data_IF_727884772738
#
_entry.id   IF_727884772738
#
_cell.length_a   1.000
_cell.length_b   1.000
_cell.length_c   1.000
_cell.angle_alpha   90.00
_cell.angle_beta   90.00
_cell.angle_gamma   90.00
#
_symmetry.space_group_name_H-M   'P 1'
#
loop_
_entity.id
_entity.type
_entity.pdbx_description
1 polymer ?
#
# COMPACT_ATOMS: atom_id res chain seq x y z
N UNK A 1 1.96 7.41 -14.67
CA UNK A 1 0.74 8.05 -13.08
C UNK A 1 1.67 9.67 -13.19
N UNK A 2 1.25 10.76 -13.15
CA UNK A 2 1.28 12.05 -12.56
C UNK A 2 0.47 12.38 -11.83
N UNK A 3 0.84 13.61 -11.01
CA UNK A 3 -0.19 14.81 -10.66
C UNK A 3 -0.12 15.74 -11.65
N UNK A 4 -1.66 16.06 -11.88
CA UNK A 4 -1.66 17.81 -12.52
C UNK A 4 -0.83 18.57 -12.35
N UNK A 5 -0.26 19.38 -13.34
CA UNK A 5 0.30 21.12 -12.90
C UNK A 5 -0.40 21.68 -11.57
N UNK A 6 -0.02 22.35 -10.54
CA UNK A 6 -0.48 23.26 -9.56
C UNK A 6 -1.38 21.99 -8.56
N UNK A 7 -1.55 20.65 -8.46
CA UNK A 7 -2.19 19.99 -7.65
C UNK A 7 -1.28 20.73 -6.59
N UNK A 8 -1.82 20.54 -5.52
CA UNK A 8 -1.85 20.50 -3.60
C UNK A 8 -1.17 18.99 -3.46
N UNK A 9 -0.21 18.86 -4.04
CA UNK A 9 0.13 17.34 -3.08
C UNK A 9 0.77 17.35 -1.62
N UNK A 10 0.79 18.55 -1.12
CA UNK A 10 0.57 18.65 0.70
C UNK A 10 -0.39 18.58 1.13
N UNK A 11 -1.51 19.06 0.88
CA UNK A 11 -3.07 18.84 1.64
C UNK A 11 -4.13 17.74 0.36
N UNK A 12 -4.21 17.90 -1.11
CA UNK A 12 -4.93 17.19 -1.31
C UNK A 12 -4.83 15.98 -1.40
N UNK A 13 -5.92 15.26 -1.50
CA UNK A 13 -5.86 13.56 -1.96
C UNK A 13 -7.19 13.72 -3.49
N UNK A 14 -7.19 12.90 -4.38
CA UNK A 14 -7.91 12.55 -4.67
C UNK A 14 -9.38 11.91 -4.17
N UNK A 15 -10.32 11.71 -4.41
CA UNK A 15 -11.29 10.85 -2.93
C UNK A 15 -12.41 10.72 -3.73
N UNK A 16 -13.26 9.33 -4.37
CA UNK A 16 -14.24 9.08 -4.51
C UNK A 16 -15.46 8.66 -3.33
N UNK A 17 -16.29 9.54 -2.86
CA UNK A 17 -16.90 9.03 -1.53
C UNK A 17 -18.17 8.38 -2.19
N UNK A 18 -18.27 6.64 -2.02
CA UNK A 18 -19.57 6.45 -2.06
C UNK A 18 -20.90 6.61 -1.26
N UNK A 19 -21.10 6.93 -0.06
CA UNK A 19 -21.72 7.09 1.29
C UNK A 19 -22.51 8.13 0.76
N UNK A 20 -22.59 8.57 -0.32
CA UNK A 20 -23.77 9.66 -0.81
C UNK A 20 -23.26 11.20 -0.21
N UNK A 21 -22.24 11.50 0.07
CA UNK A 21 -21.57 12.26 0.87
C UNK A 21 -21.04 12.63 2.21
N UNK A 22 -22.08 11.25 3.13
CA UNK A 22 -21.90 11.56 4.07
C UNK A 22 -21.12 10.69 4.99
N UNK A 23 -20.04 11.21 5.72
CA UNK A 23 -18.74 11.03 5.75
C UNK A 23 -18.77 10.46 7.28
N UNK A 24 -19.88 10.53 7.98
CA UNK A 24 -19.88 9.87 9.22
C UNK A 24 -20.09 8.30 9.22
N UNK A 25 -20.58 8.00 7.94
CA UNK A 25 -21.28 6.64 7.78
C UNK A 25 -20.25 5.99 6.51
N UNK A 26 -19.36 6.71 6.44
CA UNK A 26 -17.94 6.19 5.67
C UNK A 26 -16.83 4.84 6.71
N UNK A 27 -16.94 3.32 6.41
CA UNK A 27 -17.06 2.04 7.18
C UNK A 27 -15.42 2.00 7.28
N UNK A 28 -14.96 2.18 5.90
CA UNK A 28 -13.67 2.23 4.68
C UNK A 28 -13.09 2.90 4.31
N UNK A 29 -11.89 3.17 4.04
CA UNK A 29 -11.40 3.96 3.51
C UNK A 29 -10.10 3.37 2.35
N UNK A 30 -10.18 3.06 1.36
CA UNK A 30 -8.96 2.37 0.66
C UNK A 30 -7.97 3.57 -0.26
N UNK A 31 -6.56 3.22 0.22
CA UNK A 31 -6.06 4.09 0.04
C UNK A 31 -5.01 3.53 -1.21
N UNK A 32 -4.98 4.09 -2.36
CA UNK A 32 -4.41 3.89 -3.52
C UNK A 32 -3.39 4.74 -4.05
N UNK A 33 -2.09 4.30 -4.51
CA UNK A 33 -1.14 5.61 -5.45
C UNK A 33 -1.62 6.20 -6.22
N UNK A 34 -2.72 5.50 -7.43
CA UNK A 34 -3.28 6.46 -8.23
C UNK A 34 -5.01 5.89 -8.64
N UNK A 35 -5.54 6.82 -9.10
CA UNK A 35 -6.88 7.20 -9.43
C UNK A 35 -7.48 5.77 -10.59
N UNK A 36 -6.33 5.48 -11.10
CA UNK A 36 -6.60 4.49 -12.10
C UNK A 36 -6.53 3.12 -11.23
N UNK A 37 -5.08 3.07 -10.31
CA UNK A 37 -5.52 1.87 -9.28
C UNK A 37 -6.67 1.45 -8.39
N UNK A 38 -7.26 3.09 -7.83
CA UNK A 38 -8.51 2.89 -7.29
C UNK A 38 -9.40 2.65 -7.74
N UNK A 39 -9.80 2.65 -8.91
CA UNK A 39 -11.43 2.34 -10.42
C UNK A 39 -10.73 0.68 -10.41
N UNK A 40 -9.90 0.68 -10.86
CA UNK A 40 -9.20 -0.85 -10.74
C UNK A 40 -10.17 -1.84 -9.35
N UNK A 41 -9.34 -1.53 -8.38
CA UNK A 41 -9.87 -2.16 -7.01
C UNK A 41 -11.32 -2.00 -6.94
N UNK A 42 -11.82 -1.11 -7.40
CA UNK A 42 -13.29 -0.94 -7.05
C UNK A 42 -14.07 -2.06 -8.15
N UNK A 43 -13.61 -2.14 -9.50
CA UNK A 43 -14.34 -3.02 -10.58
C UNK A 43 -14.20 -3.96 -10.26
N UNK A 44 -12.98 -4.51 -9.69
CA UNK A 44 -12.53 -6.07 -9.34
C UNK A 44 -12.81 -6.74 -8.20
N UNK A 45 -13.17 -5.65 -7.05
CA UNK A 45 -14.04 -5.91 -6.11
C UNK A 45 -15.68 -5.40 -5.90
N UNK A 46 -16.16 -5.07 -6.52
CA UNK A 46 -17.50 -3.87 -6.07
C UNK A 46 -18.23 -5.06 -5.55
N UNK A 47 -18.41 -6.16 -5.59
CA UNK A 47 -19.21 -7.74 -5.00
C UNK A 47 -18.82 -7.32 -3.52
N UNK A 48 -18.16 -7.35 -3.56
CA UNK A 48 -17.65 -7.31 -1.66
C UNK A 48 -17.48 -6.02 -1.31
N UNK A 49 -17.61 -4.84 -2.09
CA UNK A 49 -17.31 -3.83 -1.38
C UNK A 49 -18.98 -3.10 -0.68
N UNK A 50 -19.40 -2.42 -0.04
CA UNK A 50 -20.67 -1.71 0.28
C UNK A 50 -20.58 -0.24 -0.19
N UNK A 51 -21.80 0.57 0.08
CA UNK A 51 -21.54 1.74 0.10
C UNK A 51 -20.90 2.68 0.97
N UNK A 52 -20.74 2.29 1.74
CA UNK A 52 -20.35 2.97 2.96
C UNK A 52 -18.69 2.76 3.08
N UNK A 53 -18.05 3.53 2.08
CA UNK A 53 -16.69 3.54 1.71
C UNK A 53 -16.03 5.02 0.81
N UNK A 54 -15.02 5.10 1.01
CA UNK A 54 -14.48 6.13 0.04
C UNK A 54 -12.84 5.72 0.08
N UNK A 55 -13.08 5.47 -2.00
CA UNK A 55 -11.73 5.42 -2.42
C UNK A 55 -10.58 6.44 -2.55
N UNK A 56 -10.08 6.24 -2.54
CA UNK A 56 -8.61 7.54 -2.02
C UNK A 56 -7.43 7.36 -3.14
N UNK A 57 -6.65 8.34 -3.72
CA UNK A 57 -5.55 8.48 -5.17
C UNK A 57 -5.08 9.25 -4.46
N UNK A 58 -3.36 8.99 -3.46
CA UNK A 58 -2.41 10.01 -3.80
C UNK A 58 -2.23 10.74 -4.61
N UNK A 59 -1.77 9.88 -5.90
CA UNK A 59 -1.04 10.87 -6.70
C UNK A 59 0.70 10.04 -6.79
N UNK A 60 0.49 9.53 -6.55
CA UNK A 60 2.52 9.05 -6.17
C UNK A 60 2.81 9.13 -4.53
N UNK A 61 4.17 9.74 -4.42
CA UNK A 61 4.48 9.79 -3.12
C UNK A 61 3.62 11.10 -2.40
N UNK A 62 2.86 10.73 -1.27
CA UNK A 62 2.22 11.20 -0.29
C UNK A 62 2.96 12.49 1.01
N UNK A 63 2.26 13.08 1.15
CA UNK A 63 2.28 14.05 2.54
C UNK A 63 1.77 13.51 3.58
N UNK A 64 2.18 13.24 4.95
CA UNK A 64 1.72 13.51 6.44
C UNK A 64 0.47 13.43 6.25
N UNK A 65 -0.12 14.95 6.03
CA UNK A 65 -1.26 16.03 6.10
C UNK A 65 -2.12 15.42 4.75
N UNK A 66 -1.52 14.24 3.68
CA UNK A 66 -2.71 14.16 2.86
C UNK A 66 -3.48 12.83 3.69
N UNK A 67 -3.12 11.82 4.30
CA UNK A 67 -3.36 10.45 4.97
C UNK A 67 -4.28 11.11 6.16
N UNK A 68 -3.20 11.93 6.87
CA UNK A 68 -4.32 12.54 7.85
C UNK A 68 -5.22 13.24 7.75
N UNK A 69 -5.28 14.37 6.62
CA UNK A 69 -6.27 14.83 6.52
C UNK A 69 -7.58 14.09 6.01
N UNK A 70 -7.56 13.09 4.83
CA UNK A 70 -8.43 12.18 5.04
C UNK A 70 -8.96 11.44 5.76
N UNK A 71 -8.19 11.25 7.29
CA UNK A 71 -8.58 10.41 7.99
C UNK A 71 -9.79 11.31 9.04
N UNK A 72 -9.03 12.47 8.82
CA UNK A 72 -10.19 13.15 9.55
C UNK A 72 -11.36 13.61 8.98
N UNK A 73 -11.04 13.40 8.04
CA UNK A 73 -12.52 13.65 7.09
C UNK A 73 -13.33 12.57 7.36
N UNK A 74 -13.48 11.32 7.60
CA UNK A 74 -13.62 10.08 7.78
C UNK A 74 -13.19 9.58 9.20
N UNK A 75 -13.10 10.09 10.40
CA UNK A 75 -12.71 9.54 11.73
C UNK A 75 -13.16 8.21 12.05
N UNK A 76 -13.92 7.56 11.90
CA UNK A 76 -14.60 6.68 12.08
C UNK A 76 -14.34 5.02 11.42
N UNK A 77 -13.51 5.72 10.04
CA UNK A 77 -13.36 4.89 9.23
C UNK A 77 -12.17 3.65 9.66
N UNK A 78 -12.30 2.66 8.90
CA UNK A 78 -10.97 1.92 8.77
C UNK A 78 -10.14 2.16 7.45
N UNK A 79 -8.51 2.60 7.73
CA UNK A 79 -8.09 2.88 6.76
C UNK A 79 -7.10 0.83 6.07
N UNK A 80 -7.65 1.72 4.84
CA UNK A 80 -7.16 0.06 4.16
C UNK A 80 -5.72 0.91 3.20
N UNK A 81 -4.37 -0.12 3.40
CA UNK A 81 -3.17 -0.02 1.99
C UNK A 81 -3.44 -1.18 1.45
N UNK A 82 -3.59 -0.36 -0.05
CA UNK A 82 -3.71 -0.87 -1.08
C UNK A 82 -2.81 -0.18 -2.61
N UNK A 83 -1.64 -0.13 -1.84
CA UNK A 83 -0.88 0.16 -2.86
C UNK A 83 -0.14 -0.92 -3.55
N UNK A 84 0.90 -0.58 -4.46
CA UNK A 84 1.48 -1.84 -5.33
C UNK A 84 2.28 -2.37 -4.92
N UNK A 85 2.42 -3.46 -5.22
CA UNK A 85 3.41 -4.99 -4.49
C UNK A 85 5.01 -4.45 -4.78
N UNK A 86 5.53 -3.10 -5.77
CA UNK A 86 6.78 -2.79 -5.51
C UNK A 86 7.07 -2.85 -4.64
N UNK A 87 8.75 -2.38 -4.08
CA UNK A 87 9.41 -1.98 -2.93
C UNK A 87 9.16 -0.59 -2.54
N UNK A 88 8.36 0.10 -3.35
CA UNK A 88 7.96 1.78 -3.06
C UNK A 88 6.43 1.90 -2.46
N UNK A 89 5.33 1.09 -3.24
CA UNK A 89 4.35 0.60 -2.52
C UNK A 89 4.48 0.01 -1.06
N UNK A 90 5.42 -0.99 -0.99
CA UNK A 90 5.49 -1.25 0.35
C UNK A 90 6.11 -0.46 1.58
N UNK A 91 7.00 0.61 1.30
CA UNK A 91 7.30 1.48 1.77
C UNK A 91 6.38 2.59 2.14
N UNK A 92 5.12 2.47 1.73
CA UNK A 92 4.22 3.45 1.90
C UNK A 92 3.08 3.04 2.69
N UNK A 93 2.49 1.85 2.50
CA UNK A 93 1.92 1.06 3.40
C UNK A 93 2.51 1.35 4.59
N UNK A 94 4.27 0.84 5.01
CA UNK A 94 4.71 0.86 6.23
C UNK A 94 4.67 2.45 6.89
N UNK A 95 5.28 3.51 6.17
CA UNK A 95 4.71 4.85 6.45
C UNK A 95 3.03 4.96 7.09
N UNK A 96 2.32 4.90 6.42
CA UNK A 96 0.64 5.13 6.39
C UNK A 96 0.69 4.13 7.74
N UNK A 97 1.05 3.21 8.14
CA UNK A 97 0.64 1.98 9.04
C UNK A 97 1.38 3.48 10.31
N UNK A 98 2.62 3.68 10.44
CA UNK A 98 3.71 4.26 11.36
C UNK A 98 2.66 5.85 11.70
N UNK A 99 2.25 6.45 10.57
CA UNK A 99 1.71 7.56 10.59
C UNK A 99 0.15 7.79 11.44
N UNK A 100 -0.62 6.23 11.14
CA UNK A 100 -1.57 6.49 11.49
C UNK A 100 -1.75 5.25 13.04
N UNK A 101 -1.06 5.05 13.71
CA UNK A 101 -1.10 3.96 14.70
C UNK A 101 -0.23 5.07 15.60
N UNK A 102 0.43 6.10 14.93
CA UNK A 102 1.07 6.88 16.07
C UNK A 102 2.53 5.93 17.02
N UNK A 103 3.17 5.19 15.64
CA UNK A 103 4.34 4.17 15.94
C UNK A 103 5.04 4.84 15.07
N UNK A 104 6.47 5.28 15.94
CA UNK A 104 7.15 5.62 15.38
C UNK A 104 8.13 4.17 14.33
N UNK A 105 8.42 4.59 13.07
CA UNK A 105 9.25 3.29 12.39
C UNK A 105 10.55 3.90 11.87
N UNK A 106 11.37 3.39 11.91
CA UNK A 106 12.74 3.71 10.94
C UNK A 106 12.63 2.33 10.08
N UNK A 107 12.33 2.54 8.63
CA UNK A 107 12.52 1.70 7.24
C UNK A 107 13.37 1.85 6.77
N UNK A 108 14.50 0.30 7.25
CA UNK A 108 15.65 0.40 5.83
C UNK A 108 15.89 -0.54 5.35
N UNK A 109 16.57 -0.23 4.33
CA UNK A 109 17.14 -1.73 3.42
C UNK A 109 18.17 -2.05 3.36
N UNK A 110 18.20 -3.71 3.26
CA UNK A 110 19.04 -4.20 3.56
C UNK A 110 19.67 -4.50 2.19
N UNK A 111 20.68 -5.03 1.95
CA UNK A 111 21.89 -5.56 0.73
C UNK A 111 21.20 -6.34 -0.28
N UNK A 112 20.06 -7.57 0.26
CA UNK A 112 19.42 -8.15 -0.46
C UNK A 112 18.09 -7.73 -1.25
N UNK A 113 17.71 -6.29 -0.52
CA UNK A 113 16.82 -5.86 -0.50
C UNK A 113 15.78 -5.39 0.18
N UNK A 114 15.60 -6.58 1.03
CA UNK A 114 14.66 -6.80 2.06
C UNK A 114 14.44 -5.32 2.97
N UNK A 115 12.96 -5.10 3.26
CA UNK A 115 12.93 -4.04 4.24
C UNK A 115 13.00 -4.27 6.08
N UNK A 116 13.66 -3.66 6.59
CA UNK A 116 13.91 -3.61 8.07
C UNK A 116 13.22 -2.69 8.59
N UNK A 117 12.10 -2.88 9.52
CA UNK A 117 11.22 -1.80 10.39
C UNK A 117 12.02 -2.04 11.63
N UNK A 118 12.53 -0.98 12.47
CA UNK A 118 12.87 -0.64 13.88
C UNK A 118 12.00 0.32 14.07
N UNK A 119 11.43 0.15 15.63
CA UNK A 119 10.33 0.28 16.33
C UNK A 119 10.81 -0.05 17.68
N UNK A 120 10.73 1.37 18.65
CA UNK A 120 11.37 0.81 19.45
C UNK A 120 12.25 0.97 19.90
N UNK A 121 12.71 -0.70 20.53
CA UNK A 121 13.84 -1.29 20.70
C UNK A 121 13.46 -2.60 20.03
N UNK A 122 12.83 -2.79 18.85
CA UNK A 122 12.79 -4.24 17.86
C UNK A 122 13.17 -3.98 16.58
N UNK A 123 13.80 -4.87 15.82
CA UNK A 123 13.93 -4.65 14.53
C UNK A 123 13.31 -6.22 13.75
N UNK A 124 12.55 -6.00 12.86
CA UNK A 124 11.94 -6.97 11.93
C UNK A 124 12.23 -6.67 10.63
N UNK A 125 13.08 -7.68 9.92
CA UNK A 125 13.16 -8.01 8.21
C UNK A 125 12.02 -8.88 8.19
N UNK A 126 11.09 -7.67 6.89
CA UNK A 126 10.17 -7.96 6.58
C UNK A 126 10.01 -9.42 5.36
N UNK A 127 9.37 -10.62 5.29
CA UNK A 127 9.63 -11.53 4.02
C UNK A 127 8.78 -10.51 2.94
N UNK A 128 9.28 -10.80 1.90
CA UNK A 128 8.81 -9.96 0.43
C UNK A 128 7.16 -10.86 0.34
N UNK A 129 7.06 -12.29 0.92
CA UNK A 129 5.72 -12.65 0.44
C UNK A 129 4.91 -12.39 1.42
N UNK A 130 4.71 -12.36 2.62
CA UNK A 130 4.46 -12.08 3.72
C UNK A 130 3.57 -10.82 4.14
N UNK A 131 2.13 -10.44 4.10
CA UNK A 131 1.32 -9.33 4.41
C UNK A 131 2.51 -8.64 5.42
N UNK A 132 3.19 -7.32 5.12
CA UNK A 132 3.65 -6.64 6.36
C UNK A 132 3.10 -6.30 8.09
N UNK A 133 1.70 -6.26 7.74
CA UNK A 133 1.31 -6.11 9.36
C UNK A 133 1.10 -7.38 10.20
N UNK A 134 1.07 -8.89 9.56
CA UNK A 134 0.95 -9.94 10.04
C UNK A 134 2.66 -9.89 10.88
N UNK A 135 3.85 -9.42 10.02
CA UNK A 135 5.26 -10.00 11.06
C UNK A 135 5.24 -9.19 11.80
N UNK A 136 4.91 -7.75 11.92
CA UNK A 136 4.64 -6.74 12.59
C UNK A 136 4.13 -6.92 13.84
N UNK A 137 2.59 -7.75 13.65
CA UNK A 137 1.63 -8.08 14.55
C UNK A 137 2.35 -8.95 15.72
N UNK A 138 2.76 -10.03 14.94
CA UNK A 138 3.72 -11.19 15.46
C UNK A 138 5.33 -11.07 16.16
N UNK A 139 5.70 -9.68 16.08
CA UNK A 139 6.79 -9.36 16.33
C UNK A 139 7.01 -8.07 17.50
N UNK A 140 6.11 -7.50 16.52
CA UNK A 140 5.85 -5.94 18.24
C UNK A 140 4.78 -5.71 18.75
N UNK A 141 3.89 -7.37 18.82
CA UNK A 141 2.85 -7.47 19.82
C UNK A 141 1.58 -6.34 19.53
N UNK A 142 1.23 -6.07 18.66
CA UNK A 142 0.50 -4.69 18.63
C UNK A 142 -0.66 -4.93 17.46
N UNK A 143 -2.06 -4.53 17.93
CA UNK A 143 -3.26 -4.38 17.22
C UNK A 143 -3.34 -3.10 16.47
N UNK A 144 -2.88 -3.00 15.58
CA UNK A 144 -2.85 -1.78 14.28
C UNK A 144 -4.67 -1.92 13.58
N UNK A 145 -5.47 -1.01 13.80
CA UNK A 145 -6.19 -0.38 12.81
C UNK A 145 -6.13 -0.76 11.33
N UNK A 146 -4.91 0.16 10.81
CA UNK A 146 -4.89 -0.41 9.45
C UNK A 146 -4.60 -1.85 9.06
N UNK A 147 -5.56 -1.77 7.80
CA UNK A 147 -5.67 -3.23 6.79
C UNK A 147 -4.84 -3.37 5.73
N UNK A 148 -4.46 -4.51 5.02
CA UNK A 148 -3.93 -4.56 3.89
C UNK A 148 -5.32 -5.18 3.13
N UNK A 149 -5.27 -4.62 2.02
CA UNK A 149 -5.89 -5.43 0.92
C UNK A 149 -5.21 -5.23 -0.55
N UNK A 150 -3.99 -6.27 -0.92
CA UNK A 150 -2.64 -6.18 -1.99
C UNK A 150 -3.65 -6.42 -3.17
N UNK A 151 -2.77 -6.13 -4.33
CA UNK A 151 -2.59 -6.82 -5.63
C UNK A 151 -2.73 -7.96 -5.39
N UNK A 152 -2.88 -8.90 -6.43
CA UNK A 152 -2.15 -10.75 -6.19
C UNK A 152 -1.33 -10.89 -6.39
N UNK A 153 -0.51 -11.11 -6.05
CA UNK A 153 0.92 -11.64 -6.37
C UNK A 153 1.93 -11.32 -7.41
N UNK A 154 1.35 -12.12 -8.39
CA UNK A 154 1.62 -12.32 -9.57
C UNK A 154 1.42 -10.56 -10.96
N UNK A 155 0.59 -9.78 -9.48
CA UNK A 155 0.92 -8.45 -10.32
C UNK A 155 1.61 -7.34 -9.67
N UNK A 156 1.98 -6.29 -10.09
CA UNK A 156 2.08 -4.92 -9.47
C UNK A 156 1.57 -4.07 -9.17
N UNK A 157 0.18 -3.61 -9.94
CA UNK A 157 -0.56 -3.04 -8.82
C UNK A 157 -2.31 -3.47 -9.39
N UNK A 158 -3.21 -2.84 -9.21
CA UNK A 158 -4.75 -3.11 -9.09
C UNK A 158 -4.78 -2.83 -10.62
N UNK A 159 -4.37 -2.03 -11.33
CA UNK A 159 -4.31 -1.51 -13.14
C UNK A 159 -3.86 -2.95 -13.61
N UNK A 160 -2.47 -3.02 -13.46
CA UNK A 160 -2.08 -4.53 -14.06
C UNK A 160 -2.94 -5.65 -13.90
N UNK A 161 -3.64 -5.94 -12.79
CA UNK A 161 -4.44 -7.32 -12.52
C UNK A 161 -5.46 -6.80 -13.19
N UNK A 162 -6.35 -5.88 -13.19
CA UNK A 162 -7.34 -5.66 -14.14
C UNK A 162 -6.66 -6.09 -15.66
N UNK A 163 -5.55 -5.48 -16.35
CA UNK A 163 -5.29 -5.56 -17.31
C UNK A 163 -5.05 -6.98 -17.73
N UNK A 164 -4.95 -7.77 -16.74
CA UNK A 164 -4.07 -9.11 -17.35
C UNK A 164 -2.59 -9.21 -17.78
N UNK A 165 -2.05 -7.57 -17.25
CA UNK A 165 -0.89 -7.82 -17.10
C UNK A 165 0.31 -8.29 -15.93
N UNK A 166 0.64 -9.07 -15.98
CA UNK A 166 1.18 -10.24 -14.78
C UNK A 166 2.60 -9.09 -14.75
N UNK A 167 3.61 -9.63 -13.64
CA UNK A 167 4.69 -8.87 -13.62
C UNK A 167 6.19 -9.90 -14.46
N UNK A 168 6.74 -9.56 -15.17
CA UNK A 168 8.00 -10.38 -15.69
C UNK A 168 8.76 -11.01 -14.44
N UNK A 169 8.64 -12.22 -14.67
CA UNK A 169 9.68 -12.95 -13.92
C UNK A 169 10.94 -12.87 -14.38
N UNK A 170 11.77 -11.79 -13.63
CA UNK A 170 13.29 -11.76 -13.92
C UNK A 170 13.50 -13.08 -13.46
N UNK A 171 14.28 -13.87 -14.78
CA UNK A 171 14.68 -15.30 -15.25
C UNK A 171 16.20 -14.91 -13.73
N UNK A 172 16.51 -15.04 -13.01
CA UNK A 172 17.30 -15.13 -12.03
C UNK A 172 18.20 -16.03 -13.06
N UNK A 173 19.74 -14.98 -13.06
CA UNK A 173 20.92 -15.73 -14.46
C UNK A 173 21.51 -16.73 -13.59
N UNK A 174 20.85 -17.31 -12.41
CA UNK A 174 21.49 -18.40 -11.48
C UNK A 174 21.21 -19.75 -12.66
N UNK A 175 21.85 -19.93 -13.35
CA UNK A 175 22.19 -21.38 -13.88
C UNK A 175 22.86 -21.45 -15.50
N UNK A 176 23.76 -19.99 -15.77
CA UNK A 176 24.64 -20.14 -17.26
C UNK A 176 25.94 -20.21 -17.50
N UNK A 177 26.28 -19.97 -15.99
CA UNK A 177 27.95 -19.63 -15.55
C UNK A 177 28.25 -21.05 -15.15
N UNK A 178 27.57 -21.88 -15.08
CA UNK A 178 27.78 -23.72 -14.42
C UNK A 178 28.37 -24.57 -15.67
N UNK A 179 27.71 -23.68 -17.10
CA UNK A 179 27.87 -24.88 -18.11
C UNK A 179 29.39 -24.71 -19.12
N UNK A 180 29.98 -23.82 -18.54
CA UNK A 180 30.81 -23.03 -19.11
C UNK A 180 32.14 -23.19 -18.82
N UNK A 181 32.19 -23.84 -17.47
CA UNK A 181 33.79 -24.38 -16.47
C UNK A 181 33.31 -25.45 -16.61
N UNK A 182 33.06 -26.43 -17.79
CA UNK A 182 33.16 -28.03 -17.79
C UNK A 182 33.03 -28.27 -19.38
N UNK A 183 33.90 -27.21 -20.24
CA UNK A 183 34.25 -27.56 -21.94
C UNK A 183 35.58 -27.37 -21.85
#
# INVERSE_FOLDING_TARGET
KSKAAGTDSSNAAWVADLSGGYPNIVKNVFFCESAFDAMAFYQLNRKQLGKNIALVSLGGTFSDAQITGVMNRYPEARPFDCFDNDQAGRIYGLRMLSLLEHIPMNINRTEDGLLVVESKNRSVTLESDRPYRVQLQEQLSSRYKVRQWLPPKAFKDWNDYLLHKPMEVKADNLKQDQISNLA
#
